data_IF_682486726532
#
_entry.id   IF_682486726532
#
_cell.length_a   1.000
_cell.length_b   1.000
_cell.length_c   1.000
_cell.angle_alpha   90.00
_cell.angle_beta   90.00
_cell.angle_gamma   90.00
#
_symmetry.space_group_name_H-M   'P 1'
#
loop_
_entity.id
_entity.type
_entity.pdbx_description
1 polymer ?
#
# COMPACT_ATOMS: atom_id res chain seq x y z
N UNK A 1 -6.04 18.65 -17.93
CA UNK A 1 -5.54 18.05 -16.85
C UNK A 1 -4.52 17.01 -17.16
N UNK A 2 -3.44 17.27 -16.25
CA UNK A 2 -2.29 16.42 -16.55
C UNK A 2 -2.54 14.56 -15.78
N UNK A 3 -2.76 13.82 -16.74
CA UNK A 3 -3.27 12.38 -16.34
C UNK A 3 -2.47 11.76 -15.01
N UNK A 4 -1.14 12.45 -15.40
CA UNK A 4 -0.49 12.71 -14.03
C UNK A 4 -0.40 12.90 -12.58
N UNK A 5 -1.11 13.93 -12.49
CA UNK A 5 -1.49 14.66 -11.27
C UNK A 5 -2.36 13.58 -10.23
N UNK A 6 -2.91 13.10 -11.13
CA UNK A 6 -4.08 11.69 -10.75
C UNK A 6 -3.03 10.77 -10.00
N UNK A 7 -2.27 10.58 -10.97
CA UNK A 7 -1.60 8.96 -10.84
C UNK A 7 -0.47 9.59 -9.36
N UNK A 8 0.07 10.96 -9.44
CA UNK A 8 0.94 11.62 -8.03
C UNK A 8 -0.02 11.07 -6.84
N UNK A 9 -0.96 12.18 -7.18
CA UNK A 9 -1.69 12.27 -5.89
C UNK A 9 -2.42 10.46 -5.22
N UNK A 10 -2.78 9.62 -6.31
CA UNK A 10 -2.80 8.35 -5.76
C UNK A 10 -1.87 7.85 -5.20
N UNK A 11 -1.02 7.92 -5.52
CA UNK A 11 0.48 7.15 -5.17
C UNK A 11 0.82 7.79 -3.53
N UNK A 12 0.52 8.87 -3.92
CA UNK A 12 1.04 10.10 -2.29
C UNK A 12 0.21 9.20 -1.52
N UNK A 13 -0.81 8.99 -1.89
CA UNK A 13 -2.29 8.63 -0.26
C UNK A 13 -1.92 7.18 -0.45
N UNK A 14 -1.90 6.41 -1.60
CA UNK A 14 -1.86 4.44 -1.00
C UNK A 14 -0.03 4.61 -0.16
N UNK A 15 1.11 5.48 -0.12
CA UNK A 15 2.17 6.10 0.14
C UNK A 15 1.49 6.22 2.12
N UNK A 16 1.02 7.25 1.91
CA UNK A 16 0.59 7.48 3.66
C UNK A 16 -0.12 7.05 4.26
N UNK A 17 -1.43 5.72 3.49
CA UNK A 17 -1.70 5.23 4.11
C UNK A 17 -1.31 3.84 4.81
N UNK A 18 -0.29 3.63 3.70
CA UNK A 18 0.96 2.42 3.97
C UNK A 18 1.30 2.85 5.83
N UNK A 19 2.04 4.04 5.16
CA UNK A 19 2.73 4.41 6.40
C UNK A 19 1.88 4.54 7.93
N UNK A 20 0.84 5.26 7.75
CA UNK A 20 -0.08 5.02 9.12
C UNK A 20 -0.30 3.71 9.46
N UNK A 21 -0.51 2.87 8.73
CA UNK A 21 -0.81 1.49 8.73
C UNK A 21 -0.14 0.86 9.65
N UNK A 22 1.53 0.70 9.19
CA UNK A 22 2.90 0.14 10.05
C UNK A 22 2.70 1.34 11.42
N UNK A 23 2.49 2.58 11.97
CA UNK A 23 2.91 2.80 12.73
C UNK A 23 1.33 3.15 13.88
N UNK A 24 0.18 2.55 13.74
CA UNK A 24 -0.52 2.10 14.58
C UNK A 24 -0.63 0.78 14.85
N UNK A 25 0.14 -0.07 13.54
CA UNK A 25 0.51 -1.61 14.16
C UNK A 25 1.68 -2.02 15.55
N UNK A 26 2.64 -0.27 14.70
CA UNK A 26 3.38 -0.02 16.21
C UNK A 26 3.04 0.11 17.82
N UNK A 27 2.31 1.40 17.47
CA UNK A 27 1.59 1.54 18.93
C UNK A 27 0.80 0.39 19.23
N UNK A 28 0.19 -0.37 18.30
CA UNK A 28 -0.63 -1.64 18.97
C UNK A 28 -0.06 -2.80 19.36
N UNK A 29 1.84 -2.93 18.69
CA UNK A 29 2.36 -3.99 19.60
C UNK A 29 3.52 -3.07 20.88
N UNK A 30 3.43 -1.88 21.00
CA UNK A 30 4.11 -1.47 21.67
C UNK A 30 3.92 -1.71 23.04
N UNK A 31 4.67 -2.42 23.74
CA UNK A 31 5.07 -2.82 25.29
C UNK A 31 5.70 -1.42 26.19
N UNK A 32 5.16 -1.03 27.10
CA UNK A 32 6.30 0.12 27.97
C UNK A 32 7.12 -0.93 28.44
N UNK A 33 8.56 0.04 28.11
CA UNK A 33 8.25 1.38 28.60
C UNK A 33 9.22 2.12 26.57
N UNK A 34 8.74 1.89 26.25
CA UNK A 34 9.29 1.91 24.50
C UNK A 34 8.36 3.71 24.36
N UNK A 35 9.41 4.63 24.17
CA UNK A 35 9.15 6.24 23.72
C UNK A 35 7.61 6.37 22.81
N UNK A 36 6.75 5.91 23.50
CA UNK A 36 4.88 6.30 22.70
C UNK A 36 4.83 7.59 22.33
N UNK A 37 5.43 8.45 22.88
CA UNK A 37 5.43 10.17 22.33
C UNK A 37 5.55 10.17 20.94
N UNK A 38 6.52 9.89 20.39
CA UNK A 38 7.40 9.70 19.28
C UNK A 38 6.71 9.17 18.15
N UNK A 39 6.21 8.15 18.55
CA UNK A 39 4.94 7.55 17.54
C UNK A 39 3.61 8.29 17.39
N UNK A 40 3.17 8.34 18.74
CA UNK A 40 2.25 9.59 18.63
C UNK A 40 1.92 10.84 17.70
N UNK A 41 3.41 11.56 17.92
CA UNK A 41 3.63 12.43 17.30
C UNK A 41 3.40 12.20 15.74
N UNK A 42 4.46 11.12 15.44
CA UNK A 42 4.36 11.14 14.27
C UNK A 42 2.87 10.28 13.23
N UNK A 43 2.45 9.71 14.02
CA UNK A 43 0.65 9.70 13.51
C UNK A 43 0.24 10.78 13.47
N UNK A 44 0.19 11.46 14.27
CA UNK A 44 -0.50 12.81 14.43
C UNK A 44 -0.04 13.67 12.96
N UNK A 45 1.31 13.53 12.71
CA UNK A 45 1.71 14.47 11.47
C UNK A 45 1.15 13.18 10.14
N UNK A 46 1.32 12.13 10.16
CA UNK A 46 0.44 11.23 9.23
C UNK A 46 -0.73 11.52 8.62
N UNK A 47 -1.04 11.76 9.79
CA UNK A 47 -3.01 12.03 9.76
C UNK A 47 -2.96 13.42 9.00
N UNK A 48 -2.43 14.34 9.39
CA UNK A 48 -2.95 15.77 8.87
C UNK A 48 -2.17 15.38 7.40
N UNK A 49 -1.03 14.73 6.94
CA UNK A 49 -0.67 14.65 5.58
C UNK A 49 -1.28 14.05 4.84
N UNK A 50 -2.25 13.20 5.79
CA UNK A 50 -3.48 12.27 4.48
C UNK A 50 -4.44 13.26 4.60
N UNK A 51 -4.63 14.21 5.29
CA UNK A 51 -6.10 15.15 5.02
C UNK A 51 -5.56 16.06 4.04
N UNK A 52 -4.39 16.85 3.90
CA UNK A 52 -3.81 17.71 2.89
C UNK A 52 -3.83 17.08 1.53
N UNK A 53 -3.37 15.97 1.08
CA UNK A 53 -3.69 14.63 -0.05
C UNK A 53 -5.00 14.46 -0.60
N UNK A 54 -6.17 14.34 0.37
CA UNK A 54 -7.09 14.52 0.01
C UNK A 54 -8.26 15.59 -0.32
N UNK A 55 -7.59 16.81 -0.07
CA UNK A 55 -7.58 18.04 -0.20
C UNK A 55 -7.50 18.09 -1.66
N UNK A 56 -5.96 17.88 -2.05
CA UNK A 56 -5.15 17.66 -3.30
C UNK A 56 -6.32 16.87 -4.61
N UNK A 57 -6.72 15.68 -3.38
CA UNK A 57 -7.21 15.18 -4.85
C UNK A 57 -8.65 15.62 -4.98
N UNK A 58 -9.40 15.97 -4.27
CA UNK A 58 -10.59 16.53 -4.12
C UNK A 58 -10.98 17.67 -5.69
N UNK A 59 -9.62 18.76 -5.25
CA UNK A 59 -9.09 19.76 -6.23
C UNK A 59 -9.38 19.07 -7.58
N UNK A 60 -8.57 18.31 -7.98
CA UNK A 60 -8.56 17.58 -8.78
C UNK A 60 -9.60 17.19 -9.70
N UNK A 61 -10.67 16.01 -8.62
CA UNK A 61 -11.50 15.97 -8.92
C UNK A 61 -13.06 16.72 -9.33
N UNK A 62 -12.51 17.96 -8.82
CA UNK A 62 -13.54 18.97 -9.30
C UNK A 62 -13.10 20.07 -10.73
N UNK A 63 -11.74 19.81 -10.69
CA UNK A 63 -10.78 20.03 -12.42
C UNK A 63 -11.60 19.10 -13.09
N UNK A 64 -11.70 18.00 -12.97
CA UNK A 64 -11.52 16.79 -13.49
C UNK A 64 -13.24 16.72 -14.36
N UNK A 65 -14.15 16.82 -12.94
CA UNK A 65 -15.39 17.56 -13.88
C UNK A 65 -15.53 18.56 -14.50
N UNK A 66 -15.70 19.78 -14.12
CA UNK A 66 -15.05 20.71 -15.22
C UNK A 66 -14.66 20.43 -16.41
N UNK A 67 -13.34 20.09 -16.64
CA UNK A 67 -13.03 19.50 -18.19
C UNK A 67 -14.42 18.59 -18.71
N UNK A 68 -14.20 17.75 -17.94
CA UNK A 68 -15.26 16.84 -18.88
C UNK A 68 -16.84 17.73 -19.16
N UNK A 69 -17.65 18.33 -18.36
CA UNK A 69 -18.24 19.52 -18.76
C UNK A 69 -17.87 20.34 -19.81
N UNK A 70 -16.96 20.68 -19.98
CA UNK A 70 -15.92 21.46 -21.38
C UNK A 70 -16.05 20.39 -22.39
N UNK A 71 -15.89 19.30 -22.41
CA UNK A 71 -15.91 18.47 -23.52
C UNK A 71 -17.06 17.92 -24.16
N UNK A 72 -18.27 17.41 -23.35
CA UNK A 72 -19.59 17.50 -23.35
C UNK A 72 -20.02 18.46 -24.37
N UNK A 73 -19.57 19.64 -25.00
CA UNK A 73 -19.66 20.74 -25.68
C UNK A 73 -19.24 20.36 -27.36
N UNK A 74 -18.24 19.31 -27.21
CA UNK A 74 -16.88 19.59 -28.34
C UNK A 74 -17.00 17.75 -28.49
N UNK A 75 -16.78 16.51 -28.37
CA UNK A 75 -17.43 15.32 -28.34
C UNK A 75 -18.36 14.75 -28.61
N UNK A 76 -18.50 13.77 -29.40
CA UNK A 76 -19.65 12.49 -28.98
C UNK A 76 -19.43 12.14 -27.88
N UNK A 77 -21.00 11.20 -27.93
CA UNK A 77 -20.74 10.49 -26.88
C UNK A 77 -19.92 9.15 -26.20
N UNK A 78 -19.70 8.60 -27.36
CA UNK A 78 -18.44 7.44 -27.59
C UNK A 78 -17.25 7.59 -27.22
N UNK A 79 -16.44 9.07 -27.88
CA UNK A 79 -15.90 9.87 -27.20
C UNK A 79 -15.26 10.13 -26.04
N UNK A 80 -16.83 10.54 -25.26
CA UNK A 80 -16.78 11.16 -24.15
C UNK A 80 -16.28 9.84 -22.93
N UNK A 81 -17.06 9.08 -23.57
CA UNK A 81 -17.21 7.69 -22.43
C UNK A 81 -15.87 7.01 -22.41
N UNK A 82 -14.47 7.17 -23.71
CA UNK A 82 -13.68 6.77 -23.78
C UNK A 82 -12.61 7.68 -22.77
N UNK A 83 -12.91 8.75 -22.85
CA UNK A 83 -11.76 9.75 -22.35
C UNK A 83 -12.34 9.50 -20.83
N UNK A 84 -13.39 9.01 -20.16
CA UNK A 84 -13.57 8.84 -18.85
C UNK A 84 -12.64 7.59 -18.37
N UNK A 85 -13.19 6.47 -19.27
CA UNK A 85 -12.37 5.35 -18.91
C UNK A 85 -11.37 5.92 -19.30
N UNK A 86 -10.37 6.41 -20.10
CA UNK A 86 -9.22 6.28 -20.01
C UNK A 86 -8.54 7.27 -18.72
N UNK A 87 -9.16 8.41 -18.49
CA UNK A 87 -8.79 9.09 -17.19
C UNK A 87 -8.62 8.30 -16.05
N UNK A 88 -9.94 7.27 -15.68
CA UNK A 88 -9.98 6.53 -14.62
C UNK A 88 -9.35 5.07 -14.85
N UNK A 89 -8.89 4.72 -15.93
CA UNK A 89 -8.07 3.45 -15.84
C UNK A 89 -7.01 3.42 -15.51
N UNK A 90 -6.14 4.63 -15.38
CA UNK A 90 -5.01 4.09 -14.73
C UNK A 90 -4.62 4.06 -13.06
N UNK A 91 -5.36 5.38 -12.52
CA UNK A 91 -5.26 5.25 -10.99
C UNK A 91 -6.40 4.10 -10.60
N UNK A 92 -6.79 3.32 -11.16
CA UNK A 92 -7.51 2.02 -10.67
C UNK A 92 -6.79 1.11 -11.00
N UNK A 93 -6.20 0.72 -11.97
CA UNK A 93 -5.27 0.00 -12.06
C UNK A 93 -3.95 0.13 -11.23
N UNK A 94 -3.48 1.35 -10.88
CA UNK A 94 -2.05 1.28 -9.73
C UNK A 94 -2.69 0.95 -8.42
N UNK A 95 -4.43 1.09 -7.95
CA UNK A 95 -4.56 1.23 -6.94
C UNK A 95 -4.66 -0.55 -6.45
N UNK A 96 -4.94 -1.24 -7.86
CA UNK A 96 -5.28 -2.83 -7.90
C UNK A 96 -3.97 -3.01 -7.44
N UNK A 97 -2.73 -2.73 -8.24
CA UNK A 97 -1.47 -3.71 -8.37
C UNK A 97 -1.28 -3.21 -6.56
N UNK A 98 -1.59 -2.17 -6.24
CA UNK A 98 -0.70 -1.91 -5.09
C UNK A 98 -1.58 -2.91 -4.01
N UNK A 99 -2.61 -3.20 -3.90
CA UNK A 99 -3.48 -4.10 -3.18
C UNK A 99 -3.05 -6.03 -3.20
N UNK A 100 -2.70 -5.77 -4.67
CA UNK A 100 -1.75 -7.58 -5.19
C UNK A 100 -0.48 -7.24 -4.19
N UNK A 101 0.15 -6.51 -4.41
CA UNK A 101 1.73 -5.94 -3.51
C UNK A 101 1.49 -6.44 -2.25
N UNK A 102 0.46 -5.64 -1.72
CA UNK A 102 0.49 -6.17 -0.40
C UNK A 102 -0.41 -7.23 -0.04
N UNK A 103 -0.75 -8.07 -0.42
CA UNK A 103 -1.62 -9.48 -0.26
C UNK A 103 -0.07 -10.17 -0.67
N UNK A 104 0.64 -10.07 -1.86
CA UNK A 104 1.98 -11.17 -1.85
C UNK A 104 2.77 -10.92 -0.89
N UNK A 105 3.07 -9.10 0.05
CA UNK A 105 4.04 -9.41 0.53
C UNK A 105 3.48 -10.62 1.78
N UNK A 106 1.99 -10.29 2.22
CA UNK A 106 1.44 -10.84 3.62
C UNK A 106 1.70 -12.29 3.68
N UNK A 107 1.49 -12.74 1.86
CA UNK A 107 1.56 -14.17 2.15
C UNK A 107 3.09 -14.56 2.21
N UNK A 108 4.09 -13.94 1.57
CA UNK A 108 5.23 -13.90 1.93
C UNK A 108 5.87 -14.47 3.60
N UNK A 109 5.20 -13.01 4.32
CA UNK A 109 5.26 -13.09 5.28
C UNK A 109 4.90 -14.17 6.29
N UNK A 110 3.58 -14.55 6.05
CA UNK A 110 2.96 -15.72 6.40
C UNK A 110 3.87 -17.07 6.32
N UNK A 111 4.38 -17.56 5.28
CA UNK A 111 5.39 -18.49 4.63
C UNK A 111 6.51 -18.40 5.40
N UNK A 112 6.79 -17.72 5.49
CA UNK A 112 8.54 -17.18 6.36
C UNK A 112 8.22 -17.91 7.79
N UNK A 113 7.03 -17.39 8.69
CA UNK A 113 7.13 -17.34 10.28
C UNK A 113 6.50 -18.89 10.31
N UNK A 114 5.99 -19.57 9.31
CA UNK A 114 5.61 -20.87 9.33
C UNK A 114 6.89 -21.62 8.91
N UNK A 115 7.68 -21.17 8.05
CA UNK A 115 8.71 -21.97 8.25
C UNK A 115 10.04 -21.99 9.26
N UNK A 116 9.56 -21.04 9.87
CA UNK A 116 10.61 -20.91 11.32
C UNK A 116 9.66 -21.69 12.45
N UNK A 117 8.31 -22.05 12.18
CA UNK A 117 7.57 -22.46 13.28
C UNK A 117 7.96 -24.35 13.11
N UNK A 118 8.66 -24.31 12.10
CA UNK A 118 8.80 -25.85 12.11
C UNK A 118 9.33 -26.31 12.74
N UNK A 119 9.67 -27.81 13.41
CA UNK A 119 10.64 -28.33 14.16
C UNK A 119 11.92 -28.81 12.95
N UNK A 120 13.18 -28.29 13.42
CA UNK A 120 14.20 -28.89 12.56
C UNK A 120 13.93 -30.43 12.35
N UNK A 121 13.95 -31.12 10.73
CA UNK A 121 14.11 -32.05 10.36
C UNK A 121 14.70 -33.24 10.93
N UNK A 122 13.86 -34.41 11.55
CA UNK A 122 15.21 -35.62 12.26
C UNK A 122 15.85 -36.27 10.99
N UNK A 123 16.61 -35.53 10.17
CA UNK A 123 17.73 -36.19 9.15
C UNK A 123 19.16 -36.27 9.16
N UNK A 124 19.56 -35.54 10.33
CA UNK A 124 20.90 -35.44 10.29
C UNK A 124 21.32 -35.68 11.38
N UNK A 125 21.08 -36.74 12.29
CA UNK A 125 21.34 -37.49 13.80
C UNK A 125 21.97 -38.67 13.78
N UNK A 126 21.80 -39.54 12.41
CA UNK A 126 22.40 -40.95 12.31
C UNK A 126 23.76 -40.81 11.35
N UNK A 127 24.61 -40.27 11.73
CA UNK A 127 26.09 -40.83 11.15
C UNK A 127 26.92 -40.11 12.22
N UNK A 128 27.03 -40.63 13.53
CA UNK A 128 28.39 -40.46 14.31
C UNK A 128 28.43 -42.01 15.09
N UNK A 129 27.70 -42.99 14.90
CA UNK A 129 28.39 -43.56 16.19
C UNK A 129 28.61 -45.08 15.56
N UNK A 130 29.55 -45.18 14.77
CA UNK A 130 30.69 -46.17 14.29
C UNK A 130 31.71 -45.93 13.71
N UNK A 131 32.74 -45.50 14.02
CA UNK A 131 34.03 -46.34 14.45
C UNK A 131 35.19 -46.33 15.35
N UNK A 132 35.57 -46.82 16.52
CA UNK A 132 36.58 -47.40 16.98
C UNK A 132 36.56 -47.94 18.10
N UNK A 133 36.58 -49.46 17.54
CA UNK A 133 36.72 -50.78 18.77
C UNK A 133 37.34 -50.96 17.61
N UNK A 134 38.68 -51.83 17.73
CA UNK A 134 39.58 -52.95 17.74
C UNK A 134 41.08 -52.06 18.19
#
# INVERSE_FOLDING_TARGET
>A
LSAGDLERIVNLLLSLCSRLSRVDKSLYFSAPPLPQDSLHHKRSLLLRQTEDARELKENLDRRQRTVTAILTGYLTEAQLHDYRLFVSAKPSLLIRQRQLDDLIRQREEQLARLAESLPPSPAHSVRSTAVTSL
#
